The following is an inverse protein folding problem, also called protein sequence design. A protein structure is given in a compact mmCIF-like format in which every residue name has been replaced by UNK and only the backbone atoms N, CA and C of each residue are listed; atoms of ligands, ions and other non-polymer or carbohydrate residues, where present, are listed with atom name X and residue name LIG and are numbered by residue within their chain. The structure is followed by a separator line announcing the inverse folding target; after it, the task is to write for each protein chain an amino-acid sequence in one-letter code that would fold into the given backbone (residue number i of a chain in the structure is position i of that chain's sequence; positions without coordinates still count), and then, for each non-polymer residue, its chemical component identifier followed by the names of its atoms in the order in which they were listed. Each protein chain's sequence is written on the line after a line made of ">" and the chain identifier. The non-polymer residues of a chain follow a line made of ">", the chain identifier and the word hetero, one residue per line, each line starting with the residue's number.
data_IF_893216209731
#
_entry.id   IF_893216209731
#
_cell.length_a   1.000
_cell.length_b   1.000
_cell.length_c   1.000
_cell.angle_alpha   90.00
_cell.angle_beta   90.00
_cell.angle_gamma   90.00
#
_symmetry.space_group_name_H-M   'P 1'
#
loop_
_entity.id
_entity.type
_entity.pdbx_description
1 polymer ?
#
# COMPACT_ATOMS: atom_id res chain seq x y z
N UNK A 1 -20.06 38.17 36.66
CA UNK A 1 -19.45 38.60 37.99
C UNK A 1 -19.84 37.46 38.61
N UNK A 2 -19.33 36.56 38.97
CA UNK A 2 -19.90 35.48 40.58
C UNK A 2 -20.63 34.70 40.82
N UNK A 3 -20.49 33.19 40.98
CA UNK A 3 -20.80 32.72 41.79
C UNK A 3 -20.28 30.73 41.81
N UNK A 4 -20.29 30.17 42.30
CA UNK A 4 -19.68 29.80 44.12
C UNK A 4 -19.57 28.24 43.98
N UNK A 5 -18.24 28.33 44.45
CA UNK A 5 -17.59 26.66 44.89
C UNK A 5 -18.37 25.97 45.80
N UNK A 6 -18.75 24.91 45.21
CA UNK A 6 -19.36 23.87 46.32
C UNK A 6 -18.38 22.59 46.22
N UNK A 7 -17.33 22.69 46.91
CA UNK A 7 -16.40 21.31 47.42
C UNK A 7 -17.36 20.98 48.16
N UNK A 8 -17.65 19.68 48.31
CA UNK A 8 -18.21 18.98 49.53
C UNK A 8 -17.08 17.74 49.51
N UNK A 9 -16.08 18.04 50.51
CA UNK A 9 -15.35 16.78 50.97
C UNK A 9 -15.75 14.93 50.77
N UNK A 10 -15.08 14.55 51.50
CA UNK A 10 -14.93 13.05 52.54
C UNK A 10 -15.27 11.99 51.67
N UNK A 11 -14.64 10.87 52.00
CA UNK A 11 -13.43 10.66 52.77
C UNK A 11 -13.26 9.27 52.35
N UNK A 12 -11.86 9.19 52.17
CA UNK A 12 -10.50 8.14 52.44
C UNK A 12 -10.74 6.91 52.14
N UNK A 13 -10.19 5.99 51.32
CA UNK A 13 -9.42 5.05 51.57
C UNK A 13 -9.58 4.03 51.54
N UNK A 14 -9.54 2.90 50.69
CA UNK A 14 -9.07 1.54 51.07
C UNK A 14 -8.21 1.18 49.44
N UNK A 15 -6.98 1.12 49.57
CA UNK A 15 -6.19 0.03 49.10
C UNK A 15 -6.57 -0.60 48.91
N UNK A 16 -5.54 -1.59 47.95
CA UNK A 16 -5.98 -3.48 47.80
C UNK A 16 -6.97 -2.86 46.12
N UNK A 17 -6.02 -3.46 44.92
CA UNK A 17 -5.37 -4.20 44.58
C UNK A 17 -5.25 -5.22 43.67
N UNK A 18 -4.05 -5.31 42.42
CA UNK A 18 -4.23 -6.14 41.40
C UNK A 18 -5.77 -6.80 40.07
N UNK A 19 -5.99 -6.46 39.41
CA UNK A 19 -5.67 -6.77 38.11
C UNK A 19 -5.24 -6.40 36.90
N UNK A 20 -4.57 -6.68 36.10
CA UNK A 20 -4.40 -5.70 34.47
C UNK A 20 -5.28 -6.70 34.07
N UNK A 21 -5.88 -5.69 33.12
CA UNK A 21 -5.78 -6.18 31.28
C UNK A 21 -7.27 -6.92 30.93
N UNK A 22 -8.15 -6.49 31.23
CA UNK A 22 -9.40 -6.40 29.80
C UNK A 22 -9.62 -5.62 29.61
N UNK A 23 -9.41 -5.11 28.65
CA UNK A 23 -10.10 -3.84 27.77
C UNK A 23 -11.12 -4.73 26.48
N UNK A 24 -12.11 -4.65 27.02
CA UNK A 24 -12.97 -4.84 26.15
C UNK A 24 -13.61 -3.08 26.36
N UNK A 25 -13.32 -2.35 25.25
CA UNK A 25 -14.13 -0.56 25.45
C UNK A 25 -14.36 -1.10 23.64
N UNK A 26 -15.80 -1.34 23.21
CA UNK A 26 -16.58 -0.82 22.25
C UNK A 26 -16.53 0.35 22.29
N UNK A 27 -15.93 1.06 21.72
CA UNK A 27 -16.11 2.90 21.24
C UNK A 27 -16.54 2.77 20.33
N UNK A 28 -18.05 3.36 20.19
CA UNK A 28 -18.90 3.59 19.03
C UNK A 28 -18.36 5.13 18.91
N UNK A 29 -17.33 4.88 18.41
CA UNK A 29 -16.59 6.35 17.48
C UNK A 29 -17.81 6.65 16.40
N UNK A 30 -18.53 8.34 16.54
CA UNK A 30 -19.04 8.55 15.55
C UNK A 30 -18.62 8.54 14.05
N UNK A 31 -19.77 8.30 13.07
CA UNK A 31 -19.08 8.45 11.36
C UNK A 31 -18.13 9.15 11.29
N UNK A 32 -17.18 9.13 10.71
CA UNK A 32 -15.96 9.57 9.75
C UNK A 32 -16.59 10.29 9.02
N UNK A 33 -16.12 12.08 8.62
CA UNK A 33 -16.72 12.87 8.18
C UNK A 33 -16.63 12.29 6.10
N UNK A 34 -16.98 12.71 5.35
CA UNK A 34 -16.96 12.36 4.48
C UNK A 34 -15.59 12.75 3.86
N UNK A 35 -15.22 10.97 3.45
CA UNK A 35 -13.32 11.47 2.87
C UNK A 35 -13.58 12.18 1.70
N UNK A 36 -13.75 13.15 1.25
CA UNK A 36 -13.22 14.36 0.75
C UNK A 36 -12.17 13.74 0.05
N UNK A 37 -12.50 13.25 -1.32
CA UNK A 37 -11.83 12.94 -2.34
C UNK A 37 -10.60 13.21 -2.92
N UNK A 38 -9.66 12.50 -2.09
CA UNK A 38 -8.45 12.78 -2.10
C UNK A 38 -7.78 12.05 -3.39
N UNK A 39 -7.46 13.38 -4.65
CA UNK A 39 -7.27 12.82 -5.90
C UNK A 39 -6.29 12.15 -5.87
N UNK A 40 -5.92 10.89 -5.64
CA UNK A 40 -4.98 9.84 -5.75
C UNK A 40 -5.29 9.35 -6.87
N UNK A 41 -4.57 10.49 -7.65
CA UNK A 41 -4.50 9.85 -9.17
C UNK A 41 -4.26 8.21 -9.22
N UNK A 42 -5.78 7.98 -9.50
CA UNK A 42 -5.51 6.15 -9.53
C UNK A 42 -4.25 6.20 -11.09
N UNK A 43 -2.89 6.34 -10.36
CA UNK A 43 -1.44 5.41 -11.55
C UNK A 43 -2.06 4.26 -11.29
N UNK A 44 -3.30 3.52 -12.50
CA UNK A 44 -3.09 2.28 -12.85
C UNK A 44 -2.00 1.52 -13.15
N UNK A 45 -0.96 1.08 -11.82
CA UNK A 45 -0.66 0.28 -12.04
C UNK A 45 -0.79 -1.06 -11.78
N UNK A 46 0.36 -2.04 -13.25
CA UNK A 46 -0.55 -2.97 -13.35
C UNK A 46 -0.56 -4.02 -12.19
N UNK A 47 -1.50 -4.73 -12.17
CA UNK A 47 -1.29 -5.89 -11.58
C UNK A 47 -0.10 -6.74 -10.98
N UNK A 48 0.19 -7.43 -9.58
CA UNK A 48 1.38 -7.89 -9.67
C UNK A 48 1.52 -9.07 -10.79
N UNK A 49 0.70 -10.01 -10.87
CA UNK A 49 0.94 -11.06 -11.64
C UNK A 49 1.47 -10.18 -13.44
N UNK A 50 1.07 -9.53 -13.77
CA UNK A 50 1.73 -8.39 -15.02
C UNK A 50 3.11 -8.36 -14.83
N UNK A 51 3.54 -7.85 -13.90
CA UNK A 51 4.82 -7.42 -13.17
C UNK A 51 5.75 -8.57 -13.30
N UNK A 52 5.50 -9.31 -12.48
CA UNK A 52 6.15 -11.10 -12.35
C UNK A 52 6.23 -11.52 -13.74
N UNK A 53 5.15 -11.92 -14.97
CA UNK A 53 5.17 -11.93 -16.07
C UNK A 53 6.02 -11.68 -16.54
N UNK A 54 5.96 -10.32 -16.84
CA UNK A 54 7.36 -9.34 -17.11
C UNK A 54 8.71 -9.00 -16.94
N UNK A 55 8.91 -9.27 -15.36
CA UNK A 55 10.12 -9.85 -15.05
C UNK A 55 10.75 -11.03 -15.25
N UNK A 56 9.87 -11.95 -15.45
CA UNK A 56 10.46 -13.64 -16.16
C UNK A 56 10.55 -13.16 -17.88
N UNK A 57 10.24 -12.39 -18.55
CA UNK A 57 10.13 -12.51 -19.85
C UNK A 57 11.66 -11.41 -19.88
N UNK A 58 12.08 -10.57 -19.33
CA UNK A 58 13.44 -9.68 -18.48
C UNK A 58 14.12 -10.30 -18.65
N UNK A 59 13.85 -11.67 -17.29
CA UNK A 59 15.05 -12.80 -17.20
C UNK A 59 15.45 -13.64 -18.22
N UNK A 60 14.31 -13.65 -19.17
CA UNK A 60 14.93 -14.46 -20.09
C UNK A 60 15.45 -14.27 -21.22
N UNK A 61 15.40 -12.87 -21.78
CA UNK A 61 15.56 -11.46 -22.82
C UNK A 61 16.79 -11.13 -22.19
N UNK A 62 16.84 -11.32 -21.11
CA UNK A 62 18.70 -10.90 -20.28
C UNK A 62 19.43 -11.43 -19.87
N UNK A 63 19.03 -12.80 -19.96
CA UNK A 63 20.06 -14.22 -19.68
C UNK A 63 20.27 -14.27 -18.13
N UNK A 64 19.65 -13.30 -17.30
CA UNK A 64 19.50 -12.92 -15.58
C UNK A 64 18.57 -13.50 -15.03
N UNK A 65 19.03 -14.33 -13.64
CA UNK A 65 18.12 -14.83 -12.67
C UNK A 65 16.96 -13.81 -12.78
N UNK A 66 15.74 -14.31 -12.09
CA UNK A 66 14.39 -13.45 -12.14
C UNK A 66 14.76 -13.41 -10.84
N UNK A 67 15.24 -13.38 -9.78
CA UNK A 67 15.55 -12.88 -8.70
C UNK A 67 16.20 -11.68 -8.08
N UNK A 68 17.27 -11.71 -9.79
CA UNK A 68 17.76 -10.53 -9.60
C UNK A 68 17.10 -9.39 -10.90
N UNK A 69 15.86 -9.45 -11.35
CA UNK A 69 14.79 -8.90 -11.97
C UNK A 69 14.48 -7.59 -11.13
N UNK A 70 14.46 -6.49 -10.53
CA UNK A 70 13.51 -6.15 -9.58
C UNK A 70 13.08 -4.79 -10.39
N UNK A 71 11.58 -4.62 -10.03
CA UNK A 71 10.55 -3.94 -10.42
C UNK A 71 11.21 -2.52 -10.05
N UNK A 72 10.94 -1.65 -11.63
CA UNK A 72 11.79 -0.22 -11.09
C UNK A 72 10.52 0.79 -10.98
N UNK A 73 9.42 0.45 -11.94
CA UNK A 73 8.28 1.40 -11.79
C UNK A 73 7.13 0.22 -12.84
N UNK A 74 6.08 0.46 -12.72
CA UNK A 74 4.66 -0.11 -13.66
C UNK A 74 3.83 1.03 -13.84
N UNK A 75 3.45 1.37 -15.03
CA UNK A 75 2.47 2.35 -15.61
C UNK A 75 1.74 2.01 -16.84
N UNK A 76 0.63 2.52 -16.77
CA UNK A 76 -0.60 2.14 -18.25
C UNK A 76 -0.43 2.66 -18.77
N UNK A 77 -0.10 2.26 -20.28
CA UNK A 77 0.11 3.47 -21.38
C UNK A 77 -1.07 3.64 -21.77
N UNK A 78 -1.99 2.47 -22.21
CA UNK A 78 -3.00 2.58 -22.97
C UNK A 78 -4.16 1.44 -22.28
N UNK A 79 -5.12 2.25 -22.56
CA UNK A 79 -6.19 1.13 -21.96
C UNK A 79 -5.96 -0.64 -21.66
N UNK A 80 -5.47 -0.97 -22.71
CA UNK A 80 -5.36 -2.31 -22.98
C UNK A 80 -3.81 -2.98 -22.42
N UNK A 81 -2.89 -1.91 -22.30
CA UNK A 81 -1.54 -2.38 -22.38
C UNK A 81 -0.68 -1.39 -21.14
N UNK A 82 0.02 -2.03 -20.42
CA UNK A 82 0.66 -1.95 -19.34
C UNK A 82 2.56 -1.59 -19.93
N UNK A 83 3.34 -0.94 -19.13
CA UNK A 83 4.63 -0.77 -19.49
C UNK A 83 5.03 -0.68 -17.96
N UNK A 84 5.84 -2.05 -18.06
CA UNK A 84 6.55 -2.24 -16.60
C UNK A 84 8.16 -2.31 -16.76
N UNK A 85 8.84 -0.67 -16.12
CA UNK A 85 10.09 -0.95 -15.97
C UNK A 85 10.75 -1.95 -15.15
N UNK A 86 11.93 -2.73 -15.43
CA UNK A 86 12.28 -3.41 -14.87
C UNK A 86 14.23 -3.05 -14.56
N UNK A 87 14.63 -3.62 -14.02
CA UNK A 87 16.15 -3.57 -13.66
C UNK A 87 17.02 -4.92 -13.51
N UNK A 88 17.07 -5.11 -14.82
CA UNK A 88 18.15 -6.55 -14.88
C UNK A 88 19.33 -6.20 -14.70
N UNK A 89 19.88 -6.95 -12.93
CA UNK A 89 21.25 -6.60 -12.93
C UNK A 89 22.36 -5.37 -13.24
N UNK A 90 21.23 -4.35 -13.16
CA UNK A 90 21.85 -3.13 -13.32
C UNK A 90 21.42 -2.25 -14.47
N UNK A 91 20.64 -3.16 -15.57
CA UNK A 91 20.24 -2.49 -16.77
C UNK A 91 19.18 -2.47 -17.08
N UNK A 92 18.71 -1.42 -17.10
CA UNK A 92 16.90 -0.79 -17.72
C UNK A 92 16.52 -1.78 -18.47
N UNK A 93 15.44 -2.44 -18.32
CA UNK A 93 14.62 -2.86 -19.12
C UNK A 93 12.74 -2.51 -19.08
N UNK A 94 12.26 -2.29 -20.20
CA UNK A 94 11.05 -2.15 -20.55
C UNK A 94 10.44 -3.28 -21.35
N UNK A 95 8.92 -3.84 -20.17
CA UNK A 95 8.29 -4.74 -20.86
C UNK A 95 7.17 -4.34 -20.90
N UNK A 96 6.47 -4.35 -22.78
CA UNK A 96 4.97 -3.94 -22.44
C UNK A 96 4.59 -5.50 -22.49
N UNK A 97 3.33 -5.62 -21.67
CA UNK A 97 2.14 -6.57 -21.47
C UNK A 97 0.68 -5.72 -21.61
N UNK A 98 0.05 -6.50 -21.80
CA UNK A 98 -1.73 -6.59 -22.49
C UNK A 98 -2.28 -6.93 -20.86
N UNK A 99 -3.42 -6.12 -20.84
CA UNK A 99 -4.06 -6.77 -19.65
C UNK A 99 -4.79 -8.17 -19.48
N UNK A 100 -4.83 -9.00 -21.17
CA UNK A 100 -4.60 -10.16 -20.84
C UNK A 100 -3.75 -11.08 -20.80
N UNK A 101 -1.80 -10.61 -19.86
CA UNK A 101 -1.12 -11.10 -19.65
C UNK A 101 -0.10 -11.67 -20.84
N UNK A 102 -0.23 -10.86 -22.30
CA UNK A 102 0.36 -11.13 -23.46
C UNK A 102 1.17 -10.32 -23.41
N UNK A 103 3.02 -10.69 -23.28
CA UNK A 103 3.94 -10.00 -23.26
C UNK A 103 4.20 -9.75 -24.82
N UNK A 104 4.10 -8.00 -24.93
CA UNK A 104 3.73 -7.59 -26.43
C UNK A 104 5.53 -7.39 -26.80
N UNK A 105 6.14 -6.60 -26.16
CA UNK A 105 7.51 -6.62 -26.13
C UNK A 105 8.67 -6.68 -25.40
N UNK A 106 9.86 -6.31 -25.50
CA UNK A 106 10.55 -6.73 -24.16
C UNK A 106 12.14 -5.93 -24.65
N UNK A 107 12.14 -5.13 -24.28
CA UNK A 107 13.58 -3.93 -24.72
C UNK A 107 14.39 -3.49 -23.79
N UNK A 108 15.58 -3.28 -24.04
CA UNK A 108 16.31 -2.66 -23.06
C UNK A 108 15.48 -1.32 -23.10
N UNK A 109 15.74 -0.49 -22.01
CA UNK A 109 15.28 0.88 -22.04
C UNK A 109 16.36 2.15 -21.94
#
# INVERSE_FOLDING_TARGET
>A
MSAKHAVRTSIRATTIGFLVGTLSACVSAPPPPPQEQMSRTKVETAPADLQLLCADAAAKASGVDSTKILPVSSSKIDPQTYQVELDAGGKKTSCLVDTEGNVKSVQPA
#
